data_IF_797691146024
#
_entry.id   IF_797691146024
#
_cell.length_a   1.000
_cell.length_b   1.000
_cell.length_c   1.000
_cell.angle_alpha   90.00
_cell.angle_beta   90.00
_cell.angle_gamma   90.00
#
_symmetry.space_group_name_H-M   'P 1'
#
loop_
_entity.id
_entity.type
_entity.pdbx_description
1 polymer ?
#
# COMPACT_ATOMS: atom_id res chain seq x y z
N UNK A 1 16.52 4.63 -0.88
CA UNK A 1 15.85 3.58 0.76
C UNK A 1 16.43 2.56 0.88
N UNK A 2 16.33 2.30 1.90
CA UNK A 2 15.84 1.13 2.74
C UNK A 2 15.07 0.37 2.12
N UNK A 3 15.31 -1.51 1.88
CA UNK A 3 14.29 -2.52 1.77
C UNK A 3 13.00 -2.75 2.78
N UNK A 4 11.97 -2.71 2.83
CA UNK A 4 11.15 -3.20 3.75
C UNK A 4 10.65 -4.44 3.62
N UNK A 5 10.82 -5.25 4.41
CA UNK A 5 10.09 -6.94 4.53
C UNK A 5 8.76 -7.20 5.11
N UNK A 6 8.00 -7.79 4.57
CA UNK A 6 6.82 -8.05 5.06
C UNK A 6 7.24 -9.52 5.68
N UNK A 7 6.56 -10.12 6.99
CA UNK A 7 6.93 -11.31 7.27
C UNK A 7 5.85 -12.31 7.79
N UNK A 8 5.48 -13.63 7.34
CA UNK A 8 4.63 -14.47 8.24
C UNK A 8 4.67 -14.43 9.69
N UNK A 9 3.75 -14.37 10.29
CA UNK A 9 3.77 -14.18 11.77
C UNK A 9 4.37 -13.64 12.60
N UNK A 10 5.61 -13.73 13.86
CA UNK A 10 5.59 -13.11 14.89
C UNK A 10 6.77 -12.77 14.79
N UNK A 11 7.95 -13.71 13.91
CA UNK A 11 9.23 -13.65 13.99
C UNK A 11 9.47 -12.62 12.43
N UNK A 12 10.94 -12.33 12.43
CA UNK A 12 11.49 -12.04 11.32
C UNK A 12 12.69 -12.48 11.04
N UNK A 13 12.53 -13.82 10.50
CA UNK A 13 13.58 -15.19 10.12
C UNK A 13 13.55 -14.77 8.42
N UNK A 14 14.66 -14.77 7.72
CA UNK A 14 14.82 -14.50 6.02
C UNK A 14 13.70 -15.67 5.44
N UNK A 15 13.38 -16.43 6.21
CA UNK A 15 12.76 -17.44 5.29
C UNK A 15 11.00 -17.57 5.25
N UNK A 16 10.92 -16.40 6.55
CA UNK A 16 9.43 -16.25 6.46
C UNK A 16 8.91 -14.88 5.91
N UNK A 17 9.78 -14.05 4.94
CA UNK A 17 9.49 -12.72 4.55
C UNK A 17 8.56 -13.93 3.27
N UNK A 18 7.02 -12.99 3.54
CA UNK A 18 6.29 -12.93 1.92
C UNK A 18 6.59 -12.01 1.04
N UNK A 19 6.94 -10.88 1.44
CA UNK A 19 7.24 -9.61 0.36
C UNK A 19 7.98 -8.27 0.72
N UNK A 20 8.56 -8.21 -0.32
CA UNK A 20 9.79 -7.13 -0.07
C UNK A 20 9.34 -5.48 -0.68
N UNK A 21 9.38 -4.61 -0.12
CA UNK A 21 9.03 -3.40 -0.58
C UNK A 21 10.96 -2.85 -0.76
N UNK A 22 10.78 -2.18 -1.83
CA UNK A 22 11.96 -1.28 -2.61
C UNK A 22 11.72 0.08 -2.24
N UNK A 23 10.43 0.78 -2.10
CA UNK A 23 10.20 2.25 -2.33
C UNK A 23 9.03 2.32 -3.69
N UNK A 24 9.31 1.38 -4.61
CA UNK A 24 8.38 1.83 -6.04
C UNK A 24 8.29 0.33 -6.38
N UNK A 25 8.01 -0.97 -6.12
CA UNK A 25 7.74 -1.83 -6.22
C UNK A 25 7.62 -3.06 -5.29
N UNK A 26 6.48 -3.89 -5.38
CA UNK A 26 6.50 -5.06 -4.18
C UNK A 26 6.64 -6.07 -4.70
N UNK A 27 7.42 -6.85 -4.39
CA UNK A 27 7.67 -8.46 -4.63
C UNK A 27 7.09 -9.45 -4.19
N UNK A 28 6.91 -10.29 -4.50
CA UNK A 28 6.86 -11.78 -3.79
C UNK A 28 7.94 -12.19 -3.22
N UNK A 29 8.23 -12.76 -1.98
CA UNK A 29 9.07 -13.12 -1.56
C UNK A 29 10.24 -12.01 -1.27
N UNK A 30 11.61 -12.61 -0.59
CA UNK A 30 12.35 -12.02 0.10
C UNK A 30 13.56 -11.29 -0.87
N UNK A 31 13.22 -10.82 -2.16
CA UNK A 31 14.08 -10.48 -3.52
C UNK A 31 13.49 -9.99 -4.40
N UNK A 32 14.37 -8.83 -4.92
CA UNK A 32 13.40 -7.81 -5.73
C UNK A 32 13.80 -8.19 -7.22
N UNK A 33 13.47 -9.38 -7.53
CA UNK A 33 13.81 -10.30 -8.37
C UNK A 33 12.25 -9.52 -10.00
N UNK A 34 12.34 -9.00 -10.79
CA UNK A 34 11.42 -8.09 -11.60
C UNK A 34 10.28 -8.90 -12.42
N UNK A 35 10.78 -10.76 -11.99
CA UNK A 35 9.71 -11.67 -12.14
C UNK A 35 8.49 -11.52 -11.39
N UNK A 36 9.15 -11.27 -10.20
CA UNK A 36 7.86 -11.53 -8.98
C UNK A 36 7.39 -10.08 -8.22
N UNK A 37 7.26 -8.92 -9.39
CA UNK A 37 6.99 -7.75 -9.23
C UNK A 37 5.10 -7.94 -8.74
N UNK A 38 4.24 -7.81 -7.85
CA UNK A 38 3.36 -7.67 -8.22
C UNK A 38 2.88 -6.65 -8.37
N UNK A 39 2.87 -5.49 -8.05
CA UNK A 39 2.59 -3.89 -7.96
C UNK A 39 3.79 -2.78 -8.19
N UNK A 40 3.29 -1.76 -8.63
CA UNK A 40 4.56 -0.79 -9.07
C UNK A 40 3.55 0.48 -8.66
N UNK A 41 4.29 1.45 -7.77
CA UNK A 41 3.99 2.68 -7.47
C UNK A 41 4.16 3.86 -8.20
N UNK A 42 3.85 4.82 -8.43
CA UNK A 42 5.03 6.24 -8.92
C UNK A 42 4.52 7.43 -8.28
N UNK A 43 4.10 7.33 -6.74
CA UNK A 43 3.77 8.48 -5.79
C UNK A 43 2.31 8.72 -5.59
N UNK A 44 1.60 8.28 -6.57
CA UNK A 44 0.37 8.38 -7.01
C UNK A 44 -0.78 7.46 -7.33
N UNK A 45 -0.44 6.33 -7.91
CA UNK A 45 -1.34 5.30 -8.21
C UNK A 45 -0.47 4.15 -8.13
N UNK A 46 -1.09 3.21 -7.95
CA UNK A 46 -1.01 1.62 -7.21
C UNK A 46 -1.60 0.56 -8.80
N UNK A 47 -0.07 0.40 -9.56
CA UNK A 47 -0.27 -0.14 -10.30
C UNK A 47 -0.37 -1.76 -10.29
N UNK A 48 -1.24 -2.58 -11.37
CA UNK A 48 -0.84 -4.31 -11.15
C UNK A 48 0.36 -4.68 -11.63
N UNK A 49 1.43 -5.46 -11.12
CA UNK A 49 2.27 -5.46 -11.81
C UNK A 49 3.46 -4.42 -12.15
N UNK A 50 4.47 -4.95 -13.10
CA UNK A 50 5.79 -4.07 -13.06
C UNK A 50 5.90 -2.77 -13.61
N UNK A 51 4.73 -2.66 -14.47
CA UNK A 51 4.66 -1.53 -15.65
C UNK A 51 3.88 -0.52 -15.26
N UNK A 52 4.15 0.88 -15.23
CA UNK A 52 2.59 1.62 -14.91
C UNK A 52 1.47 1.89 -16.21
N UNK A 53 0.83 0.96 -16.77
CA UNK A 53 -0.23 1.30 -17.23
C UNK A 53 -1.41 1.64 -17.02
N UNK A 54 -1.89 2.78 -17.65
CA UNK A 54 -3.44 3.02 -16.90
C UNK A 54 -4.21 2.30 -16.81
N UNK A 55 -3.88 1.59 -17.91
CA UNK A 55 -5.34 0.35 -17.81
C UNK A 55 -5.15 -0.22 -16.15
N UNK A 56 -3.73 -0.67 -15.74
CA UNK A 56 -4.01 -1.34 -14.54
C UNK A 56 -3.83 -0.65 -13.54
N UNK A 57 -4.21 0.20 -13.25
CA UNK A 57 -4.45 1.27 -11.60
C UNK A 57 -5.22 0.73 -11.19
N UNK A 58 -4.84 0.16 -10.21
CA UNK A 58 -5.77 -0.73 -8.77
C UNK A 58 -6.08 0.58 -8.08
N UNK A 59 -5.32 1.72 -7.48
CA UNK A 59 -5.80 2.72 -6.49
C UNK A 59 -5.39 4.06 -6.75
N UNK A 60 -5.68 5.07 -6.31
CA UNK A 60 -5.43 6.58 -6.49
C UNK A 60 -5.01 6.71 -5.29
N UNK A 61 -3.93 7.83 -5.02
CA UNK A 61 -3.77 8.26 -3.86
C UNK A 61 -3.44 10.23 -4.10
N UNK A 62 -4.32 10.93 -3.40
CA UNK A 62 -4.12 12.19 -3.19
C UNK A 62 -3.35 12.72 -2.61
N UNK A 63 -2.67 12.32 -1.24
CA UNK A 63 -2.39 12.95 -0.17
C UNK A 63 -2.72 12.71 1.29
N UNK A 64 -4.42 12.42 1.12
CA UNK A 64 -5.20 12.12 1.90
C UNK A 64 -6.29 11.15 1.90
N UNK A 65 -6.61 10.82 0.94
CA UNK A 65 -7.43 9.68 0.69
C UNK A 65 -6.95 8.77 -0.05
N UNK A 66 -7.29 7.10 0.02
CA UNK A 66 -7.39 6.27 -0.98
C UNK A 66 -8.48 5.66 -1.71
N UNK A 67 -8.61 5.73 -2.81
CA UNK A 67 -9.92 5.70 -3.91
C UNK A 67 -9.41 4.54 -4.70
N UNK A 68 -10.34 3.79 -4.65
CA UNK A 68 -10.57 2.60 -5.88
C UNK A 68 -10.60 2.82 -7.15
N UNK A 69 -9.45 2.27 -7.91
CA UNK A 69 -9.06 2.81 -9.44
C UNK A 69 -8.15 4.05 -9.67
N UNK A 70 -8.48 4.50 -10.70
CA UNK A 70 -8.01 5.35 -11.63
C UNK A 70 -8.41 7.25 -11.33
N UNK A 71 -8.92 6.55 -10.58
CA UNK A 71 -9.77 8.08 -10.08
C UNK A 71 -10.37 8.52 -8.79
N UNK A 72 -10.57 10.06 -8.70
CA UNK A 72 -10.35 10.42 -7.07
C UNK A 72 -11.93 11.37 -7.16
N UNK A 73 -12.67 9.65 -7.30
CA UNK A 73 -14.01 10.00 -6.90
C UNK A 73 -14.38 9.94 -5.74
N UNK A 74 -15.12 10.62 -5.15
CA UNK A 74 -15.90 10.66 -3.30
C UNK A 74 -16.35 8.99 -2.92
N UNK A 75 -16.99 9.09 -3.89
CA UNK A 75 -17.92 7.21 -3.76
C UNK A 75 -16.61 6.09 -3.95
N UNK A 76 -15.72 6.06 -4.38
CA UNK A 76 -14.95 5.32 -4.53
C UNK A 76 -13.64 5.33 -3.65
N UNK A 77 -13.73 6.41 -2.46
CA UNK A 77 -12.67 6.13 -1.10
C UNK A 77 -13.00 5.00 -0.44
N UNK A 78 -11.84 4.49 -0.47
CA UNK A 78 -11.91 3.26 0.76
C UNK A 78 -10.97 3.58 2.01
N UNK A 79 -10.23 4.80 1.85
CA UNK A 79 -9.51 5.00 3.31
C UNK A 79 -9.34 6.69 3.32
N UNK A 80 -9.29 6.80 4.61
CA UNK A 80 -8.96 8.65 4.88
C UNK A 80 -7.27 8.28 5.70
N UNK A 81 -6.80 9.16 5.82
CA UNK A 81 -5.52 9.63 6.66
C UNK A 81 -6.02 10.76 6.85
N UNK A 82 -5.42 11.05 8.23
CA UNK A 82 -4.90 12.60 8.81
C UNK A 82 -3.76 12.90 9.47
N UNK A 83 -2.87 11.80 8.93
CA UNK A 83 -1.89 12.28 9.96
C UNK A 83 -1.13 11.18 10.47
N UNK A 84 -2.02 10.82 11.64
CA UNK A 84 -1.80 10.03 12.68
C UNK A 84 -3.04 8.48 12.44
N UNK A 85 -3.82 8.84 12.15
CA UNK A 85 -4.76 7.28 12.11
C UNK A 85 -5.26 7.21 10.39
N UNK A 86 -5.21 6.00 10.43
CA UNK A 86 -6.28 5.54 8.89
C UNK A 86 -7.32 5.19 9.15
N UNK A 87 -8.27 5.55 8.73
CA UNK A 87 -9.62 4.94 8.42
C UNK A 87 -10.60 4.66 7.77
N UNK A 88 -11.52 4.03 7.61
CA UNK A 88 -11.90 3.08 6.59
C UNK A 88 -13.37 3.92 6.07
N UNK A 89 -12.90 4.16 5.20
CA UNK A 89 -14.11 4.99 4.33
C UNK A 89 -13.33 6.55 4.13
N UNK A 90 -14.43 7.48 3.48
CA UNK A 90 -14.35 8.98 3.53
C UNK A 90 -14.18 9.74 4.61
N UNK A 91 -14.38 9.38 5.76
CA UNK A 91 -14.57 9.98 7.28
C UNK A 91 -13.83 9.73 8.20
N UNK A 92 -13.08 10.60 8.71
CA UNK A 92 -12.32 10.79 10.26
C UNK A 92 -13.05 10.64 11.67
N UNK A 93 -14.01 9.52 11.27
CA UNK A 93 -14.56 8.85 12.56
C UNK A 93 -14.26 8.21 13.24
N UNK A 94 -14.06 8.58 14.97
CA UNK A 94 -13.12 7.62 15.47
C UNK A 94 -13.15 6.15 15.78
N UNK A 95 -14.83 6.02 15.41
CA UNK A 95 -15.26 4.40 15.28
C UNK A 95 -14.74 3.85 13.92
N UNK A 96 -14.18 4.65 13.14
CA UNK A 96 -13.44 3.82 12.01
C UNK A 96 -11.83 3.72 11.87
N UNK A 97 -11.29 4.14 12.48
CA UNK A 97 -9.77 3.81 13.13
C UNK A 97 -9.48 2.63 13.08
N UNK A 98 -8.75 2.27 11.60
CA UNK A 98 -7.65 0.52 11.49
C UNK A 98 -6.81 0.76 12.13
N UNK A 99 -5.92 1.59 12.10
CA UNK A 99 -4.47 1.80 12.37
C UNK A 99 -4.14 3.48 13.32
N UNK A 100 -3.41 3.31 13.99
CA UNK A 100 -2.51 4.52 14.50
C UNK A 100 -1.04 4.13 14.19
N UNK A 101 -0.42 5.32 13.91
CA UNK A 101 1.02 5.19 13.24
C UNK A 101 1.79 6.00 13.63
N UNK A 102 2.85 5.80 14.29
CA UNK A 102 4.39 6.63 15.05
C UNK A 102 5.01 6.69 13.28
N UNK A 103 4.71 8.07 12.53
CA UNK A 103 5.78 8.02 11.71
C UNK A 103 5.05 7.93 10.33
N UNK A 104 6.25 8.24 9.48
CA UNK A 104 5.97 8.36 8.02
C UNK A 104 5.46 6.77 7.33
N UNK A 105 4.22 6.24 6.82
CA UNK A 105 4.49 5.05 6.58
C UNK A 105 3.81 5.53 5.02
N UNK A 106 4.99 4.72 4.18
CA UNK A 106 3.94 4.63 2.78
C UNK A 106 3.25 3.72 2.03
N UNK A 107 2.62 4.74 2.13
CA UNK A 107 0.84 4.51 1.63
C UNK A 107 0.60 3.03 1.05
N UNK A 108 1.38 2.88 0.15
CA UNK A 108 1.41 1.67 -0.95
C UNK A 108 1.16 0.42 0.27
N UNK A 109 2.15 0.40 1.09
CA UNK A 109 2.64 -0.63 2.04
C UNK A 109 1.28 -0.89 3.01
N UNK A 110 0.75 0.70 3.41
CA UNK A 110 -0.74 -0.28 4.22
C UNK A 110 -1.64 -0.35 3.10
N UNK A 111 -1.66 -0.10 2.00
CA UNK A 111 -2.68 -0.69 0.68
C UNK A 111 -2.71 -2.06 0.86
N UNK A 112 -1.39 -2.46 0.52
CA UNK A 112 -1.38 -3.86 0.50
C UNK A 112 -1.12 -4.80 1.70
N UNK A 113 -0.57 -4.27 3.04
CA UNK A 113 -0.98 -5.29 4.17
C UNK A 113 -2.18 -5.20 4.73
N UNK A 114 -3.27 -4.54 4.07
CA UNK A 114 -4.55 -4.50 4.20
C UNK A 114 -6.04 -5.26 3.55
N UNK A 115 -4.82 -5.57 2.39
CA UNK A 115 -5.81 -6.55 1.40
C UNK A 115 -5.66 -8.21 1.48
N UNK A 116 -3.98 -8.18 2.02
CA UNK A 116 -3.62 -10.19 2.44
C UNK A 116 -4.03 -10.43 3.63
#
# INVERSE_FOLDING_TARGET
>A
MSQVHIYQGAYTYSNEILYTWDGKHLYRGAYAYSTEILCTWDGKHLYRGAYPYSTDILYTWDGKHLYRGAYAYSTEILYTWDGEHLYRGAYAYSTEILYTLDGAVPVPVLVVGLQL
#
